data_IF_876098959722
#
_entry.id   IF_876098959722
#
_cell.length_a   1.000
_cell.length_b   1.000
_cell.length_c   1.000
_cell.angle_alpha   90.00
_cell.angle_beta   90.00
_cell.angle_gamma   90.00
#
_symmetry.space_group_name_H-M   'P 1'
#
loop_
_entity.id
_entity.type
_entity.pdbx_description
1 polymer ?
#
# COMPACT_ATOMS: atom_id res chain seq x y z
N UNK A 1 -2.05 -17.75 16.97
CA UNK A 1 -1.15 -17.48 16.42
C UNK A 1 0.04 -17.62 17.57
N UNK A 2 1.07 -18.49 16.86
CA UNK A 2 2.30 -18.70 17.80
C UNK A 2 2.98 -17.46 17.52
N UNK A 3 4.06 -16.71 18.59
CA UNK A 3 4.98 -16.11 17.99
C UNK A 3 6.21 -16.59 17.63
N UNK A 4 5.95 -17.74 16.75
CA UNK A 4 7.31 -18.07 15.88
C UNK A 4 7.16 -18.34 14.62
N UNK A 5 5.94 -17.52 14.14
CA UNK A 5 5.62 -17.45 12.71
C UNK A 5 6.98 -16.41 12.15
N UNK A 6 7.65 -16.70 10.90
CA UNK A 6 8.20 -15.56 10.32
C UNK A 6 7.98 -14.09 10.16
N UNK A 7 8.65 -13.24 10.09
CA UNK A 7 7.93 -11.98 9.31
C UNK A 7 8.18 -12.12 7.98
N UNK A 8 6.93 -12.01 7.35
CA UNK A 8 6.65 -11.90 5.71
C UNK A 8 6.01 -13.09 5.61
N UNK A 9 5.34 -13.79 6.60
CA UNK A 9 4.04 -14.71 6.09
C UNK A 9 2.81 -14.34 5.61
N UNK A 10 2.45 -13.02 5.68
CA UNK A 10 1.09 -12.06 5.39
C UNK A 10 0.23 -13.01 4.75
N UNK A 11 0.52 -13.60 3.93
CA UNK A 11 0.20 -14.28 2.33
C UNK A 11 -0.87 -15.64 3.41
N UNK A 12 -0.32 -16.05 4.17
CA UNK A 12 -0.78 -17.67 5.00
C UNK A 12 -2.06 -16.88 6.34
N UNK A 13 -1.31 -16.12 7.19
CA UNK A 13 -2.03 -15.16 7.70
C UNK A 13 -3.63 -15.08 7.05
N UNK A 14 -3.67 -13.85 6.22
CA UNK A 14 -4.93 -13.43 5.10
C UNK A 14 -5.70 -14.57 5.17
N UNK A 15 -5.28 -15.95 4.36
CA UNK A 15 -6.22 -16.98 4.28
C UNK A 15 -6.42 -17.27 5.15
N UNK A 16 -6.03 -17.60 6.92
CA UNK A 16 -6.30 -18.51 7.60
C UNK A 16 -7.92 -17.58 8.33
N UNK A 17 -7.36 -16.67 8.63
CA UNK A 17 -8.31 -15.11 9.08
C UNK A 17 -9.41 -15.25 7.86
N UNK A 18 -9.41 -14.86 6.31
CA UNK A 18 -10.10 -15.00 5.19
C UNK A 18 -11.13 -16.33 6.07
N UNK A 19 -10.65 -17.32 5.61
CA UNK A 19 -11.60 -18.50 5.50
C UNK A 19 -12.64 -18.43 6.90
N UNK A 20 -11.98 -18.21 8.01
CA UNK A 20 -12.63 -18.16 9.43
C UNK A 20 -14.09 -17.09 9.33
N UNK A 21 -13.30 -15.83 8.40
CA UNK A 21 -14.29 -15.08 8.40
C UNK A 21 -15.52 -15.99 7.18
N UNK A 22 -15.42 -16.18 5.67
CA UNK A 22 -16.38 -16.64 5.13
C UNK A 22 -17.05 -17.43 5.88
N UNK A 23 -16.65 -18.16 6.66
CA UNK A 23 -18.01 -19.03 7.21
C UNK A 23 -18.85 -18.57 7.48
N UNK A 24 -19.07 -17.27 8.03
CA UNK A 24 -20.03 -16.25 8.34
C UNK A 24 -20.43 -15.15 7.33
N UNK A 25 -19.67 -14.62 6.65
CA UNK A 25 -20.05 -13.62 5.88
C UNK A 25 -18.87 -14.08 4.69
N UNK A 26 -19.97 -13.61 3.44
CA UNK A 26 -19.00 -13.59 1.83
C UNK A 26 -18.29 -12.19 1.78
N UNK A 27 -16.89 -12.37 1.54
CA UNK A 27 -15.68 -11.31 1.27
C UNK A 27 -15.78 -10.66 -0.07
N UNK A 28 -16.35 -9.71 -0.34
CA UNK A 28 -16.53 -9.43 -1.48
C UNK A 28 -15.66 -8.47 -1.52
N UNK A 29 -15.01 -7.64 -1.13
CA UNK A 29 -13.44 -6.61 -1.21
C UNK A 29 -12.50 -6.75 -0.38
N UNK A 30 -11.57 -6.31 -0.14
CA UNK A 30 -10.25 -6.36 0.28
C UNK A 30 -9.38 -5.11 0.13
N UNK A 31 -9.22 -4.17 1.31
CA UNK A 31 -8.62 -2.75 0.92
C UNK A 31 -6.79 -3.03 1.80
N UNK A 32 -6.07 -3.17 0.73
CA UNK A 32 -5.17 -3.63 1.23
C UNK A 32 -3.61 -1.99 0.43
N UNK A 33 -2.56 -2.23 1.42
CA UNK A 33 -1.49 -1.29 0.97
C UNK A 33 -1.23 -1.30 -0.25
N UNK A 34 -1.48 -2.39 -0.75
CA UNK A 34 -0.41 -2.41 -2.37
C UNK A 34 0.33 -3.98 -1.98
N UNK A 35 0.31 -4.38 -1.06
CA UNK A 35 0.83 -5.81 -0.97
C UNK A 35 -0.13 -6.94 -1.45
N UNK A 36 0.77 -7.56 -2.39
CA UNK A 36 0.04 -8.51 -3.14
C UNK A 36 0.17 -9.90 -2.41
N UNK A 37 1.22 -10.52 -1.28
CA UNK A 37 0.82 -11.38 -0.87
C UNK A 37 -0.18 -11.73 0.41
N UNK A 38 -0.78 -10.58 1.23
CA UNK A 38 -2.05 -10.23 1.54
C UNK A 38 -3.11 -10.68 1.05
N UNK A 39 -3.28 -9.97 -0.43
CA UNK A 39 -4.09 -10.18 -1.48
C UNK A 39 -4.54 -11.92 -2.30
N UNK A 40 -3.55 -11.98 -2.25
CA UNK A 40 -3.57 -13.41 -2.53
C UNK A 40 -3.89 -14.52 -1.67
N UNK A 41 -3.92 -14.58 -0.25
CA UNK A 41 -3.93 -14.80 0.50
C UNK A 41 -5.64 -15.04 1.00
N UNK A 42 -6.23 -13.45 0.82
CA UNK A 42 -7.35 -13.76 1.51
C UNK A 42 -8.05 -14.13 -0.10
N UNK A 43 -7.87 -14.43 -1.07
CA UNK A 43 -8.48 -15.02 -2.45
C UNK A 43 -8.26 -16.12 -2.69
N UNK A 44 -7.19 -16.53 -1.44
CA UNK A 44 -6.73 -18.41 -1.61
C UNK A 44 -8.09 -18.98 -1.19
N UNK A 45 -8.76 -18.20 -0.18
CA UNK A 45 -9.66 -18.56 1.01
C UNK A 45 -11.12 -18.21 -0.06
N UNK A 46 -11.62 -17.23 -0.43
CA UNK A 46 -12.73 -17.40 -1.12
C UNK A 46 -12.39 -17.86 -2.62
N UNK A 47 -14.30 -18.53 -2.96
CA UNK A 47 -14.41 -18.99 -3.85
C UNK A 47 -14.71 -18.18 -5.01
N UNK A 48 -14.86 -16.91 -4.94
CA UNK A 48 -15.47 -15.79 -5.83
C UNK A 48 -14.41 -14.45 -6.12
N UNK A 49 -13.98 -13.95 -6.96
CA UNK A 49 -13.64 -12.81 -7.15
C UNK A 49 -13.37 -11.68 -6.12
N UNK A 50 -12.17 -11.66 -5.61
CA UNK A 50 -12.25 -10.36 -4.66
C UNK A 50 -11.69 -9.46 -4.94
N UNK A 51 -12.47 -7.60 -5.01
CA UNK A 51 -12.36 -7.00 -5.36
C UNK A 51 -10.86 -6.03 -4.46
N UNK A 52 -9.67 -5.95 -5.25
CA UNK A 52 -8.30 -5.34 -4.29
C UNK A 52 -8.66 -3.99 -4.49
N UNK A 53 -9.25 -2.91 -3.40
CA UNK A 53 -8.93 -1.72 -3.10
C UNK A 53 -7.41 -1.45 -3.00
N UNK A 54 -6.68 -0.56 -3.67
CA UNK A 54 -5.64 0.14 -2.61
C UNK A 54 -5.88 1.24 -1.91
N UNK A 55 -5.63 1.26 -0.91
CA UNK A 55 -5.78 1.94 0.29
C UNK A 55 -4.92 3.45 -0.27
N UNK A 56 -5.06 3.96 -0.85
CA UNK A 56 -4.81 5.33 -1.26
C UNK A 56 -3.96 6.34 0.17
N UNK A 57 -4.55 5.53 1.18
CA UNK A 57 -3.33 6.68 2.30
C UNK A 57 -2.01 6.04 1.79
N UNK A 58 -1.84 4.51 1.59
CA UNK A 58 -0.65 3.94 1.79
C UNK A 58 0.21 4.24 0.37
N UNK A 59 -0.53 4.54 -0.17
CA UNK A 59 -0.01 5.10 -1.79
C UNK A 59 1.07 6.59 -1.20
N UNK A 60 -0.16 7.74 -0.70
CA UNK A 60 0.16 8.58 -0.51
C UNK A 60 1.89 9.01 0.51
N UNK A 61 1.55 7.79 1.20
CA UNK A 61 2.83 7.68 2.00
C UNK A 61 3.90 6.96 1.49
N UNK A 62 3.98 6.51 0.55
CA UNK A 62 4.62 5.71 -0.35
C UNK A 62 5.68 6.62 -1.57
N UNK A 63 4.69 7.25 -2.04
CA UNK A 63 5.13 8.33 -2.82
C UNK A 63 6.09 9.11 -2.63
N UNK A 64 5.09 10.03 -0.96
CA UNK A 64 5.63 11.34 -0.27
C UNK A 64 7.37 10.43 0.03
N UNK A 65 7.54 9.10 0.66
CA UNK A 65 9.01 8.69 1.13
C UNK A 65 9.79 8.22 -0.04
N UNK A 66 9.18 7.82 -1.02
CA UNK A 66 10.13 7.45 -2.29
C UNK A 66 10.78 9.01 -3.02
N UNK A 67 9.91 10.07 -3.00
CA UNK A 67 10.12 11.46 -3.18
C UNK A 67 11.22 12.26 -2.52
N UNK A 68 11.24 11.71 -1.24
CA UNK A 68 12.02 12.36 0.16
C UNK A 68 13.54 11.49 -0.04
N UNK A 69 13.40 10.08 -0.63
CA UNK A 69 14.36 9.26 -0.50
C UNK A 69 15.51 9.34 -2.17
N UNK A 70 14.45 9.88 -2.89
CA UNK A 70 15.03 10.28 -4.16
C UNK A 70 16.44 11.22 -4.28
N UNK A 71 17.36 11.22 -5.20
CA UNK A 71 18.67 11.95 -5.16
C UNK A 71 18.37 13.11 -6.28
N UNK A 72 17.72 13.95 -6.09
CA UNK A 72 17.88 14.93 -7.18
C UNK A 72 18.61 15.86 -6.85
N UNK A 73 19.10 16.01 -8.49
CA UNK A 73 20.49 17.33 -8.80
C UNK A 73 19.62 18.46 -7.50
N UNK A 74 20.81 19.24 -7.15
CA UNK A 74 21.02 20.28 -6.38
C UNK A 74 20.46 21.07 -7.16
N UNK A 75 20.66 21.35 -8.24
CA UNK A 75 20.18 21.95 -9.76
C UNK A 75 18.36 21.94 -9.52
N UNK A 76 18.33 21.45 -9.68
CA UNK A 76 16.16 21.18 -9.61
C UNK A 76 15.51 21.58 -8.29
N UNK A 77 16.21 22.32 -7.18
CA UNK A 77 15.75 23.01 -6.30
C UNK A 77 16.35 24.24 -5.83
N UNK A 78 16.84 24.90 -7.00
CA UNK A 78 17.76 26.41 -6.77
C UNK A 78 16.46 27.42 -5.85
N UNK A 79 17.29 27.99 -4.85
CA UNK A 79 16.42 28.60 -4.48
C UNK A 79 16.12 28.59 -2.99
N UNK A 80 15.91 29.61 -1.97
CA UNK A 80 15.20 29.57 -0.64
C UNK A 80 14.65 27.99 -0.05
N UNK A 81 15.25 27.40 0.99
CA UNK A 81 15.06 26.20 1.84
C UNK A 81 14.56 25.20 0.36
N UNK A 82 15.54 24.78 0.31
CA UNK A 82 15.52 23.03 -0.80
C UNK A 82 14.48 21.74 -0.15
N UNK A 83 14.21 22.07 1.31
CA UNK A 83 12.97 21.28 2.21
C UNK A 83 11.71 21.33 1.92
N UNK A 84 11.32 23.24 1.41
CA UNK A 84 9.64 23.26 1.08
C UNK A 84 9.79 23.00 -0.37
N UNK A 85 10.64 23.45 -1.29
CA UNK A 85 10.65 22.71 -2.11
C UNK A 85 10.57 21.24 -2.89
N UNK A 86 11.35 20.84 -2.13
CA UNK A 86 11.13 19.23 -1.97
C UNK A 86 9.78 19.02 -1.76
N UNK A 87 9.59 18.89 -0.76
CA UNK A 87 7.90 19.22 0.24
C UNK A 87 7.13 19.71 -1.06
N UNK A 88 6.91 20.27 -1.61
CA UNK A 88 5.62 21.11 -2.92
C UNK A 88 6.11 20.19 -4.08
N UNK A 89 7.40 19.30 -4.42
CA UNK A 89 7.17 18.56 -5.93
C UNK A 89 6.48 17.11 -5.10
N UNK A 90 7.06 17.06 -3.99
CA UNK A 90 6.35 15.51 -3.32
C UNK A 90 4.88 15.72 -3.40
N UNK A 91 3.91 16.67 -2.86
CA UNK A 91 2.52 17.02 -2.68
C UNK A 91 2.17 17.15 -4.45
N UNK A 92 3.30 17.56 -5.47
CA UNK A 92 2.45 17.25 -6.77
C UNK A 92 2.60 16.48 -7.20
N UNK A 93 3.70 15.23 -7.13
CA UNK A 93 3.29 14.18 -7.57
C UNK A 93 2.47 13.18 -6.84
N UNK A 94 2.55 13.80 -5.50
CA UNK A 94 0.91 12.69 -4.62
C UNK A 94 0.19 13.09 -5.28
N UNK A 95 -0.43 14.25 -5.86
CA UNK A 95 -1.93 14.62 -6.54
C UNK A 95 -2.32 14.01 -7.53
N UNK A 96 -0.71 13.73 -8.47
CA UNK A 96 -1.22 13.17 -9.82
C UNK A 96 -1.30 11.72 -9.78
N UNK A 97 -0.73 11.45 -8.96
CA UNK A 97 -0.83 9.73 -8.95
C UNK A 97 -1.65 9.43 -8.01
N UNK A 98 -2.56 10.41 -7.14
CA UNK A 98 -3.82 9.96 -6.80
C UNK A 98 -5.19 9.87 -7.84
N UNK A 99 -4.77 10.98 -8.56
CA UNK A 99 -5.88 11.53 -9.79
C UNK A 99 -6.00 10.42 -10.58
N UNK A 100 -5.00 9.45 -10.81
CA UNK A 100 -5.25 8.06 -11.54
C UNK A 100 -5.33 6.89 -10.75
N UNK A 101 -5.99 7.25 -10.18
CA UNK A 101 -7.08 6.08 -9.18
C UNK A 101 -7.92 6.46 -9.32
#
# INVERSE_FOLDING_TARGET
MSESDPVGAEGRWSEIVARNISNEVQITGYTGDGDFRSHAGVSKASEHTILHFKDKRHLENSLKRAVYAANFSSNMFKGSSNANLKNRFALSIKQRCIAEL
#
